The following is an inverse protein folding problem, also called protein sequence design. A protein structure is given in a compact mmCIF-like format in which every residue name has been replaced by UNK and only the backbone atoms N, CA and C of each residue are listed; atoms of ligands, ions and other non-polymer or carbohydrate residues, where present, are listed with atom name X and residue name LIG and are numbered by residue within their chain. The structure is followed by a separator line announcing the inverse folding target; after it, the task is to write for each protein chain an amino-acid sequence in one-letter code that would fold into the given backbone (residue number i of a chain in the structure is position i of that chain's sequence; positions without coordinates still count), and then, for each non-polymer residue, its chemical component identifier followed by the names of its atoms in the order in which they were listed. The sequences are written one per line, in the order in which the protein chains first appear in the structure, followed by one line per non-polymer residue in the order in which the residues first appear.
data_IF_620552248591
#
_entry.id   IF_620552248591
#
_cell.length_a   1.000
_cell.length_b   1.000
_cell.length_c   1.000
_cell.angle_alpha   90.00
_cell.angle_beta   90.00
_cell.angle_gamma   90.00
#
_symmetry.space_group_name_H-M   'P 1'
#
loop_
_entity.id
_entity.type
_entity.pdbx_description
1 polymer ?
#
# COMPACT_ATOMS: atom_id res chain seq x y z
N UNK A 1 -5.30 19.21 -21.89
CA UNK A 1 -4.02 17.67 -21.47
C UNK A 1 -2.69 18.18 -20.98
N UNK A 2 -1.81 18.89 -20.70
CA UNK A 2 -0.58 19.09 -20.79
C UNK A 2 -0.49 19.51 -19.03
N UNK A 3 -1.26 20.23 -18.45
CA UNK A 3 -0.92 20.86 -17.49
C UNK A 3 -1.08 20.25 -16.03
N UNK A 4 -2.39 18.53 -16.92
CA UNK A 4 -2.55 17.75 -15.39
C UNK A 4 -1.23 16.82 -15.33
N UNK A 5 -0.72 16.42 -16.63
CA UNK A 5 0.35 15.40 -16.65
C UNK A 5 1.71 16.19 -15.78
N UNK A 6 1.58 17.13 -15.99
CA UNK A 6 2.83 17.79 -15.57
C UNK A 6 3.09 17.76 -14.18
N UNK A 7 1.88 18.12 -13.73
CA UNK A 7 1.37 17.74 -11.92
C UNK A 7 1.40 16.59 -11.46
N UNK A 8 0.97 15.71 -12.38
CA UNK A 8 1.55 14.18 -11.72
C UNK A 8 2.47 13.82 -11.34
N UNK A 9 3.40 13.94 -13.09
CA UNK A 9 4.97 13.81 -12.54
C UNK A 9 5.77 14.46 -11.61
N UNK A 10 5.29 16.15 -11.38
CA UNK A 10 5.96 16.84 -10.47
C UNK A 10 5.26 15.78 -8.71
N UNK A 11 4.20 15.38 -8.51
CA UNK A 11 3.92 14.60 -7.60
C UNK A 11 4.67 13.63 -7.56
N UNK A 12 4.73 12.70 -8.38
CA UNK A 12 5.62 11.24 -8.81
C UNK A 12 7.15 11.65 -7.91
N UNK A 13 7.55 12.61 -8.69
CA UNK A 13 9.23 13.01 -8.00
C UNK A 13 8.98 13.55 -6.89
N UNK A 14 8.16 14.13 -6.22
CA UNK A 14 8.11 14.59 -5.00
C UNK A 14 8.11 13.55 -3.86
N UNK A 15 7.20 12.31 -4.26
CA UNK A 15 7.02 11.22 -3.62
C UNK A 15 8.33 10.37 -3.53
N UNK A 16 9.18 10.34 -4.67
CA UNK A 16 10.44 9.76 -4.50
C UNK A 16 11.89 10.49 -3.99
N UNK A 17 11.56 11.80 -3.44
CA UNK A 17 12.28 12.51 -2.75
C UNK A 17 12.05 12.72 -1.31
N UNK A 18 11.33 11.98 -0.79
CA UNK A 18 11.11 11.78 0.55
C UNK A 18 11.80 11.06 0.85
N UNK A 19 12.53 11.75 2.71
CA UNK A 19 13.79 10.61 3.11
C UNK A 19 13.33 10.62 4.49
N UNK A 20 12.30 10.49 5.10
CA UNK A 20 12.01 10.50 6.31
C UNK A 20 10.39 9.99 6.64
N UNK A 21 9.96 9.09 7.53
CA UNK A 21 9.08 8.79 7.79
C UNK A 21 8.31 10.55 8.18
N UNK A 22 8.22 11.22 8.99
CA UNK A 22 7.99 12.45 8.74
C UNK A 22 8.01 13.21 7.73
N UNK A 23 8.71 13.08 6.20
CA UNK A 23 8.27 13.46 5.15
C UNK A 23 7.32 12.90 4.80
N UNK A 24 7.18 11.62 4.98
CA UNK A 24 6.06 10.78 4.11
C UNK A 24 4.69 11.28 4.90
N UNK A 25 4.10 11.44 5.72
CA UNK A 25 2.75 11.76 6.70
C UNK A 25 2.77 13.18 6.42
N UNK A 26 3.94 14.29 6.33
CA UNK A 26 3.96 15.53 5.77
C UNK A 26 3.22 15.62 4.55
N UNK A 27 4.07 15.15 3.35
CA UNK A 27 3.48 14.91 1.85
C UNK A 27 1.75 14.14 1.74
N UNK A 28 2.10 13.09 2.41
CA UNK A 28 0.85 12.28 1.78
C UNK A 28 -0.42 13.15 2.63
N UNK A 29 -0.62 13.90 3.56
CA UNK A 29 -1.57 14.87 4.29
C UNK A 29 -2.21 15.80 3.36
N UNK A 30 -1.09 16.24 2.67
CA UNK A 30 -2.32 17.39 1.77
C UNK A 30 -1.92 16.81 0.24
N UNK A 31 -1.47 15.43 0.31
CA UNK A 31 -2.51 14.83 -1.29
C UNK A 31 -3.25 13.68 -1.36
N UNK A 32 -3.90 13.51 -0.04
CA UNK A 32 -4.41 12.45 -0.15
C UNK A 32 -5.91 12.57 -0.57
N UNK A 33 -6.70 13.48 -0.33
CA UNK A 33 -8.10 13.79 -0.88
C UNK A 33 -7.97 13.92 -2.65
N UNK A 34 -6.99 13.87 -3.36
CA UNK A 34 -6.55 13.73 -4.55
C UNK A 34 -5.72 12.92 -5.60
N UNK A 35 -5.09 11.92 -4.52
CA UNK A 35 -4.33 10.96 -4.75
C UNK A 35 -4.75 10.15 -5.62
N UNK A 36 -6.38 9.53 -5.85
CA UNK A 36 -7.12 8.82 -7.15
C UNK A 36 -7.12 9.57 -8.32
N UNK A 37 -7.62 10.40 -8.05
CA UNK A 37 -8.29 11.29 -8.99
C UNK A 37 -6.80 12.21 -10.11
N UNK A 38 -6.00 12.94 -9.34
CA UNK A 38 -4.89 13.25 -9.89
C UNK A 38 -3.82 12.55 -10.02
N UNK A 39 -3.18 11.94 -9.36
CA UNK A 39 -2.22 10.93 -9.30
C UNK A 39 -2.45 9.57 -10.16
N UNK A 40 -3.06 8.85 -9.91
CA UNK A 40 -3.59 7.65 -10.17
C UNK A 40 -3.82 7.06 -11.72
N UNK A 41 -5.21 8.25 -11.24
CA UNK A 41 -5.84 8.14 -12.90
C UNK A 41 -4.71 8.32 -13.89
N UNK A 42 -4.24 9.86 -13.65
CA UNK A 42 -3.87 10.41 -14.79
C UNK A 42 -2.51 9.83 -14.93
N UNK A 43 -1.74 9.27 -14.27
CA UNK A 43 -0.14 8.45 -14.82
C UNK A 43 -0.61 6.54 -15.36
N UNK A 44 -1.80 5.85 -15.02
CA UNK A 44 -2.45 5.07 -15.66
C UNK A 44 -1.41 4.01 -14.15
N UNK A 45 -1.62 3.96 -12.76
CA UNK A 45 -1.06 3.80 -12.09
C UNK A 45 -1.39 2.10 -11.79
N UNK A 46 -0.72 1.35 -12.17
CA UNK A 46 -1.15 -0.06 -12.67
C UNK A 46 -0.67 -1.22 -11.35
N UNK A 47 0.27 -0.86 -10.73
CA UNK A 47 0.61 -1.48 -9.30
C UNK A 47 -0.71 -2.04 -9.03
N UNK A 48 -1.41 -1.82 -7.91
CA UNK A 48 -2.92 -2.09 -7.97
C UNK A 48 -3.00 -3.33 -8.04
N UNK A 49 -3.35 -3.18 -8.96
CA UNK A 49 -4.13 -4.46 -10.47
C UNK A 49 -3.34 -5.53 -10.18
N UNK A 50 -1.78 -5.50 -10.65
CA UNK A 50 -1.24 -5.82 -10.95
C UNK A 50 -0.94 -6.82 -10.01
N UNK A 51 -0.27 -6.47 -8.62
CA UNK A 51 -0.36 -7.02 -7.51
C UNK A 51 -1.79 -7.72 -6.55
N UNK A 52 -2.89 -6.93 -7.03
CA UNK A 52 -4.07 -8.08 -6.41
C UNK A 52 -4.17 -9.41 -7.51
N UNK A 53 -4.05 -9.36 -8.70
CA UNK A 53 -3.87 -10.31 -10.01
C UNK A 53 -2.50 -10.79 -9.72
N UNK A 54 -1.95 -11.03 -9.09
CA UNK A 54 -0.92 -11.69 -9.02
C UNK A 54 -0.84 -12.58 -7.27
N UNK A 55 -1.46 -12.24 -6.59
CA UNK A 55 -2.06 -12.62 -5.06
C UNK A 55 -3.07 -13.43 -5.67
N UNK A 56 -3.96 -12.75 -6.07
CA UNK A 56 -5.34 -14.00 -5.94
C UNK A 56 -4.92 -15.27 -7.25
N UNK A 57 -3.74 -15.51 -8.05
CA UNK A 57 -3.47 -16.30 -8.84
C UNK A 57 -2.36 -17.38 -7.64
N UNK A 58 -2.01 -16.80 -6.57
CA UNK A 58 -1.23 -17.63 -6.05
C UNK A 58 -2.36 -18.75 -4.60
N UNK A 59 -1.98 -19.84 -4.55
CA UNK A 59 -2.71 -20.61 -3.34
C UNK A 59 -1.99 -19.84 -2.07
N UNK A 60 -3.04 -19.99 -1.07
CA UNK A 60 -2.85 -19.42 -0.12
C UNK A 60 -4.44 -20.32 1.39
N UNK A 61 -3.63 -19.96 2.72
CA UNK A 61 -4.59 -19.74 3.43
C UNK A 61 -5.79 -18.97 3.06
N UNK A 62 -6.73 -19.58 3.45
CA UNK A 62 -8.35 -18.63 4.07
C UNK A 62 -7.24 -17.76 4.82
N UNK A 63 -8.27 -16.31 5.24
CA UNK A 63 -7.86 -15.93 6.10
C UNK A 63 -7.88 -14.08 5.63
N UNK A 64 -7.98 -13.57 6.34
CA UNK A 64 -7.26 -12.01 6.62
C UNK A 64 -6.01 -11.77 5.62
N UNK A 65 -6.14 -10.81 4.38
CA UNK A 65 -5.00 -10.19 3.86
C UNK A 65 -4.54 -8.55 4.38
N UNK A 66 -3.17 -8.50 4.46
CA UNK A 66 -2.44 -7.59 4.96
C UNK A 66 -2.21 -6.52 3.70
N UNK A 67 -2.48 -5.40 3.91
CA UNK A 67 -2.78 -4.22 2.66
C UNK A 67 -1.32 -3.57 3.59
N UNK A 68 -0.26 -3.42 2.88
CA UNK A 68 1.08 -2.62 3.42
C UNK A 68 1.19 -1.95 2.65
N UNK A 69 0.86 -0.46 3.60
CA UNK A 69 1.50 0.93 3.05
C UNK A 69 0.09 1.28 1.48
N UNK A 70 -1.58 0.82 2.49
CA UNK A 70 -2.54 0.91 1.79
C UNK A 70 -2.87 1.78 1.02
N UNK A 71 -2.12 3.40 1.69
CA UNK A 71 -3.18 4.54 1.19
C UNK A 71 -3.94 5.29 1.26
N UNK A 72 -4.85 5.25 0.31
CA UNK A 72 -6.34 5.56 0.02
C UNK A 72 -7.18 4.20 -0.33
N UNK A 73 -6.15 3.59 -0.40
CA UNK A 73 -7.05 1.69 -0.52
C UNK A 73 -7.29 1.29 -1.96
N UNK A 74 -6.62 1.62 -2.93
CA UNK A 74 -6.51 1.09 -4.65
C UNK A 74 -6.19 -0.19 -4.51
N UNK A 75 -5.22 -0.87 -3.57
CA UNK A 75 -5.33 -2.24 -3.84
C UNK A 75 -6.69 -3.14 -3.53
N UNK A 76 -7.21 -2.60 -2.14
CA UNK A 76 -8.22 -3.05 -1.73
C UNK A 76 -9.46 -3.13 -2.75
N UNK A 77 -9.28 -1.91 -3.76
CA UNK A 77 -10.27 -1.96 -4.51
C UNK A 77 -10.35 -3.03 -5.35
N UNK A 78 -8.74 -3.00 -6.17
CA UNK A 78 -8.79 -4.08 -6.91
C UNK A 78 -8.78 -5.92 -6.47
N UNK A 79 -8.84 -5.84 -5.36
CA UNK A 79 -8.99 -7.57 -4.44
C UNK A 79 -10.36 -7.50 -4.66
N UNK A 80 -11.36 -6.38 -3.86
CA UNK A 80 -12.67 -6.50 -3.92
C UNK A 80 -13.63 -6.55 -5.84
N UNK A 81 -13.21 -6.03 -6.24
CA UNK A 81 -13.46 -6.18 -7.60
C UNK A 81 -13.60 -7.27 -8.21
N UNK A 82 -12.46 -8.29 -7.83
CA UNK A 82 -12.56 -9.32 -7.89
C UNK A 82 -12.84 -10.62 -6.89
N UNK A 83 -12.89 -10.31 -5.76
CA UNK A 83 -13.52 -11.19 -4.98
C UNK A 83 -14.71 -10.09 -4.05
N UNK A 84 -15.31 -10.44 -3.58
CA UNK A 84 -16.21 -9.22 -3.00
C UNK A 84 -16.02 -9.79 -1.64
N UNK A 85 -16.04 -11.10 -1.29
CA UNK A 85 -16.20 -11.78 0.05
C UNK A 85 -14.49 -11.52 1.22
N UNK A 86 -13.54 -11.11 0.20
CA UNK A 86 -12.27 -10.92 0.74
C UNK A 86 -12.18 -10.51 2.69
N UNK A 87 -11.54 -10.93 3.25
CA UNK A 87 -11.13 -9.97 4.48
C UNK A 87 -9.49 -9.28 4.24
N UNK A 88 -9.84 -8.06 4.40
CA UNK A 88 -8.77 -7.04 4.55
C UNK A 88 -8.35 -6.18 5.16
N UNK A 89 -7.41 -6.29 6.14
CA UNK A 89 -6.68 -5.31 7.04
C UNK A 89 -5.69 -4.33 6.09
N UNK A 90 -5.90 -3.02 6.18
CA UNK A 90 -4.89 -2.08 5.30
C UNK A 90 -4.23 -1.46 6.59
N UNK A 91 -2.63 -1.17 6.46
CA UNK A 91 -1.88 -0.06 7.34
C UNK A 91 -1.23 0.41 6.65
N UNK A 92 -0.96 1.91 7.22
CA UNK A 92 -0.48 3.04 6.31
C UNK A 92 0.21 4.09 7.95
N UNK A 93 1.11 4.82 7.16
CA UNK A 93 1.83 6.04 8.20
C UNK A 93 0.94 7.04 8.38
N UNK A 94 -0.01 7.32 6.83
CA UNK A 94 -0.79 8.86 7.38
C UNK A 94 -2.21 8.36 7.29
N UNK A 95 -2.96 8.85 8.95
CA UNK A 95 -3.76 8.87 9.28
C UNK A 95 -4.66 9.87 8.18
N UNK A 96 -4.52 11.11 6.79
CA UNK A 96 -5.18 11.15 6.06
C UNK A 96 -5.28 10.39 5.07
N UNK A 97 -4.59 9.90 4.56
CA UNK A 97 -4.40 8.16 3.61
C UNK A 97 -5.62 7.33 3.89
N UNK A 98 -4.95 7.06 5.23
CA UNK A 98 -6.37 5.55 6.21
C UNK A 98 -8.05 6.48 5.87
N UNK A 99 -8.05 7.78 6.35
CA UNK A 99 -9.51 8.35 6.74
C UNK A 99 -9.91 8.83 5.23
N UNK A 100 -9.32 8.48 3.75
CA UNK A 100 -9.67 8.35 2.32
C UNK A 100 -9.84 6.62 2.17
N UNK A 101 -9.17 5.80 2.39
CA UNK A 101 -9.59 4.11 2.56
C UNK A 101 -10.39 3.66 3.18
N UNK A 102 -11.02 4.38 4.43
CA UNK A 102 -12.34 4.06 5.07
C UNK A 102 -13.59 4.57 4.72
N UNK A 103 -13.57 5.80 3.97
CA UNK A 103 -14.93 5.91 2.80
C UNK A 103 -15.21 5.06 1.65
N UNK A 104 -14.21 4.21 1.39
CA UNK A 104 -14.75 3.10 0.53
C UNK A 104 -15.27 1.74 0.86
N UNK A 105 -14.77 2.28 2.14
CA UNK A 105 -15.89 0.34 3.34
C UNK A 105 -15.39 -0.86 2.59
N UNK A 106 -13.68 -0.75 2.56
CA UNK A 106 -13.41 -1.78 2.34
C UNK A 106 -12.59 -3.42 2.53
N UNK A 107 -12.13 -2.42 3.77
CA UNK A 107 -11.22 -2.73 4.92
C UNK A 107 -11.84 -3.56 5.99
N UNK A 108 -11.94 -4.27 6.41
CA UNK A 108 -11.84 -5.00 7.65
C UNK A 108 -11.44 -4.09 9.34
N UNK A 109 -10.04 -3.61 9.16
CA UNK A 109 -9.55 -3.01 9.93
C UNK A 109 -8.17 -2.05 9.05
N UNK A 110 -8.28 -0.74 9.76
CA UNK A 110 -7.26 -0.09 9.07
C UNK A 110 -6.75 0.12 10.52
N UNK A 111 -5.02 0.28 10.41
CA UNK A 111 -4.02 0.61 11.05
C UNK A 111 -3.38 1.54 10.77
N UNK A 112 -3.10 2.80 11.38
CA UNK A 112 -1.99 3.69 11.48
C UNK A 112 -0.54 3.49 12.38
N UNK A 113 0.14 3.07 11.03
CA UNK A 113 1.65 2.68 11.91
C UNK A 113 3.16 3.09 11.39
N UNK A 114 4.10 3.51 12.18
CA UNK A 114 5.37 3.68 10.96
C UNK A 114 5.86 1.94 11.43
N UNK A 115 5.60 1.57 10.31
CA UNK A 115 6.72 -0.01 9.90
C UNK A 115 7.69 0.16 10.47
N UNK A 116 8.58 0.93 10.04
CA UNK A 116 9.87 1.28 10.16
C UNK A 116 10.19 1.19 11.87
N UNK A 117 9.62 1.73 12.76
CA UNK A 117 9.96 1.71 13.85
C UNK A 117 9.04 0.20 14.89
N UNK A 118 7.88 -0.37 14.17
CA UNK A 118 6.99 -1.51 15.08
C UNK A 118 5.77 -2.20 14.84
N UNK A 119 5.92 -3.57 14.23
CA UNK A 119 5.12 -3.96 13.53
C UNK A 119 4.01 -4.60 14.39
N UNK A 120 3.86 -4.14 15.91
CA UNK A 120 3.22 -5.02 17.27
C UNK A 120 1.51 -4.44 17.17
N UNK A 121 1.49 -3.36 16.55
CA UNK A 121 0.08 -3.17 16.05
C UNK A 121 -0.92 -4.22 15.23
N UNK A 122 0.01 -4.40 14.53
CA UNK A 122 -0.87 -5.50 13.56
C UNK A 122 -1.30 -6.98 14.25
N UNK A 123 -2.04 -7.65 14.22
CA UNK A 123 -2.62 -8.97 14.80
C UNK A 123 -1.83 -9.94 14.04
N UNK A 124 -1.39 -11.18 14.48
CA UNK A 124 -1.23 -12.44 14.03
C UNK A 124 -2.19 -13.00 12.95
N UNK A 125 -1.80 -14.18 12.35
CA UNK A 125 -2.50 -15.37 11.49
C UNK A 125 -3.02 -14.41 9.85
N UNK A 126 -2.08 -13.71 9.44
CA UNK A 126 -2.79 -12.94 7.99
C UNK A 126 -2.31 -13.97 7.03
N UNK A 127 -3.15 -14.52 6.27
CA UNK A 127 -3.15 -15.43 5.05
C UNK A 127 -2.41 -15.23 4.01
N UNK A 128 -2.39 -13.75 3.60
CA UNK A 128 -1.43 -12.47 2.95
C UNK A 128 -0.88 -11.52 3.38
N UNK A 129 0.13 -11.00 2.80
CA UNK A 129 0.62 -10.06 2.58
C UNK A 129 0.54 -9.13 1.17
N UNK A 130 0.36 -7.61 0.84
CA UNK A 130 0.43 -7.61 -0.18
C UNK A 130 1.19 -5.86 0.04
N UNK A 131 1.41 -5.36 -1.21
CA UNK A 131 1.77 -3.64 -0.78
C UNK A 131 1.86 -3.67 -2.71
N UNK A 132 1.64 -2.05 -2.63
CA UNK A 132 1.69 -1.70 -4.11
C UNK A 132 2.39 -0.33 -3.95
N UNK A 133 3.57 -0.15 -4.49
CA UNK A 133 3.82 1.29 -4.47
C UNK A 133 4.99 1.71 -3.09
N UNK A 134 4.85 0.36 -1.38
CA UNK A 134 5.21 1.23 -0.56
C UNK A 134 6.99 1.06 -0.62
N UNK A 135 7.19 -0.14 -0.72
CA UNK A 135 8.83 -0.70 -1.17
C UNK A 135 9.74 -0.13 -1.57
N UNK A 136 9.96 1.26 -2.09
CA UNK A 136 10.44 2.07 -2.61
C UNK A 136 11.22 3.05 -2.22
N UNK A 137 12.53 3.65 -3.33
CA UNK A 137 12.86 4.92 -2.60
C UNK A 137 12.31 5.90 -1.90
N UNK A 138 12.33 6.12 -0.93
CA UNK A 138 12.29 7.24 0.04
C UNK A 138 10.87 6.80 0.84
N UNK A 139 10.46 5.93 1.09
CA UNK A 139 9.63 5.10 1.61
C UNK A 139 9.66 4.25 2.48
N UNK A 140 9.66 2.32 1.99
CA UNK A 140 9.69 1.74 2.85
C UNK A 140 11.08 0.82 2.44
N UNK A 141 12.14 -0.03 2.66
CA UNK A 141 13.22 0.02 2.86
C UNK A 141 12.96 -1.80 3.09
N UNK A 142 13.57 -2.85 3.13
CA UNK A 142 13.85 -4.12 3.48
C UNK A 142 13.35 -4.52 5.29
N UNK A 143 13.68 -3.72 5.78
CA UNK A 143 13.91 -3.89 7.02
C UNK A 143 12.42 -4.26 8.14
N UNK A 144 11.33 -3.71 7.65
CA UNK A 144 10.21 -4.06 8.23
C UNK A 144 9.72 -5.48 7.81
N UNK A 145 10.63 -6.41 6.67
CA UNK A 145 9.95 -7.47 6.14
C UNK A 145 9.73 -8.86 7.15
N UNK A 146 10.69 -8.59 7.46
CA UNK A 146 11.07 -9.99 8.64
C UNK A 146 10.02 -9.76 9.73
N UNK A 147 9.75 -8.36 10.58
CA UNK A 147 8.44 -8.39 11.44
C UNK A 147 6.81 -8.76 10.87
N UNK A 148 7.17 -8.34 9.60
CA UNK A 148 5.69 -8.70 8.73
C UNK A 148 5.46 -9.60 8.30
N UNK A 149 6.53 -10.48 7.97
CA UNK A 149 6.09 -12.39 8.34
C UNK A 149 5.99 -12.91 9.28
N UNK A 150 6.41 -12.54 10.13
CA UNK A 150 6.12 -13.18 11.67
C UNK A 150 5.03 -12.73 12.29
N UNK A 151 4.21 -11.70 11.40
CA UNK A 151 2.20 -11.54 11.87
C UNK A 151 1.67 -12.49 10.70
N UNK A 152 2.58 -13.58 9.82
CA UNK A 152 1.57 -14.03 8.75
C UNK A 152 1.45 -15.96 9.33
N UNK A 153 0.64 -16.47 9.27
CA UNK A 153 0.57 -17.71 9.24
C UNK A 153 1.34 -18.74 8.25
N UNK A 154 1.53 -20.03 8.88
CA UNK A 154 2.22 -20.49 7.79
C UNK A 154 1.69 -21.03 6.64
N UNK A 155 2.33 -21.15 5.61
CA UNK A 155 1.76 -20.98 4.37
C UNK A 155 1.28 -19.82 3.80
N UNK A 156 1.43 -18.83 4.36
CA UNK A 156 0.76 -17.36 4.02
C UNK A 156 1.89 -16.92 2.87
N UNK A 157 1.43 -16.22 1.99
CA UNK A 157 2.08 -15.28 0.72
C UNK A 157 1.68 -14.16 0.50
N UNK A 158 3.15 -13.71 -0.11
CA UNK A 158 3.71 -12.41 -0.05
C UNK A 158 3.56 -11.82 -1.30
N UNK A 159 3.25 -10.57 -1.49
CA UNK A 159 3.28 -10.42 -3.03
C UNK A 159 3.44 -8.51 -2.73
N UNK A 160 4.38 -8.25 -3.28
CA UNK A 160 5.16 -6.91 -3.07
C UNK A 160 6.06 -6.18 -4.28
N UNK A 161 5.08 -5.50 -5.03
CA UNK A 161 5.39 -4.22 -5.62
C UNK A 161 6.64 -3.42 -5.47
N UNK A 162 7.67 -4.02 -6.17
CA UNK A 162 9.19 -2.68 -6.11
C UNK A 162 9.11 -2.54 -7.61
N UNK A 163 9.89 -0.70 -7.04
CA UNK A 163 10.53 -0.10 -8.59
C UNK A 163 11.43 -0.98 -8.68
N UNK A 164 12.15 -1.25 -9.96
CA UNK A 164 12.94 -1.39 -10.20
C UNK A 164 14.52 -0.87 -9.90
N UNK A 165 14.45 0.82 -9.91
CA UNK A 165 15.36 0.98 -9.46
C UNK A 165 16.02 1.15 -8.16
N UNK A 166 14.90 0.67 -6.98
CA UNK A 166 15.09 0.46 -6.10
C UNK A 166 15.18 -0.87 -5.61
N UNK A 167 14.71 -1.89 -6.62
CA UNK A 167 15.36 -3.02 -6.29
C UNK A 167 16.98 -3.32 -7.02
N UNK A 168 17.71 -2.83 -7.46
CA UNK A 168 19.11 -2.76 -8.16
C UNK A 168 20.07 -1.86 -6.63
N UNK A 169 19.47 -1.30 -5.98
CA UNK A 169 20.45 -0.43 -4.89
C UNK A 169 20.11 -1.17 -3.85
#
# INVERSE_FOLDING_TARGET
MSDKNDEAVRLLNGAYALSSPADNRSYYRDFARHYDSSFAATLGYVYPDAVARALLACQRPDGVILDVGCGTGLVGVELRKAQADLLIDGVDISPEMLAVAAQKDLYHSLYEADLTADVAVLRNGYAALISAGTFTHGHLGPEPIAGLISCCCSGAQAVIGVNAVHHEA
#
